data_IF_990605029981
#
_entry.id   IF_990605029981
#
_cell.length_a   1.000
_cell.length_b   1.000
_cell.length_c   1.000
_cell.angle_alpha   90.00
_cell.angle_beta   90.00
_cell.angle_gamma   90.00
#
_symmetry.space_group_name_H-M   'P 1'
#
loop_
_entity.id
_entity.type
_entity.pdbx_description
1 polymer ?
#
# COMPACT_ATOMS: atom_id res chain seq x y z
N UNK A 1 -42.65 57.07 17.39
CA UNK A 1 -41.40 57.01 17.33
C UNK A 1 -41.12 56.62 19.11
N UNK A 2 -40.58 55.28 18.48
CA UNK A 2 -39.81 54.28 19.93
C UNK A 2 -38.59 55.30 19.99
N UNK A 3 -37.96 55.79 21.44
CA UNK A 3 -36.68 56.11 21.84
C UNK A 3 -36.20 55.14 22.83
N UNK A 4 -35.24 53.83 22.02
CA UNK A 4 -34.31 53.45 22.34
C UNK A 4 -33.90 54.21 23.36
N UNK A 5 -33.98 53.68 24.72
CA UNK A 5 -32.89 54.38 25.70
C UNK A 5 -31.96 53.38 25.77
N UNK A 6 -31.08 54.56 25.45
CA UNK A 6 -29.82 53.77 24.68
C UNK A 6 -28.64 54.09 26.19
N UNK A 7 -28.89 53.25 27.47
CA UNK A 7 -28.41 53.55 28.57
C UNK A 7 -26.70 54.98 28.59
N UNK A 8 -26.74 55.60 28.95
CA UNK A 8 -25.61 56.74 28.92
C UNK A 8 -24.48 56.13 29.39
N UNK A 9 -23.31 56.91 29.19
CA UNK A 9 -21.63 56.08 29.00
C UNK A 9 -21.41 55.18 30.41
N UNK A 10 -21.97 55.79 31.51
CA UNK A 10 -22.15 54.98 33.19
C UNK A 10 -22.77 53.65 33.07
N UNK A 11 -24.02 53.82 32.41
CA UNK A 11 -24.41 52.36 32.25
C UNK A 11 -23.85 51.42 31.42
N UNK A 12 -23.50 51.94 30.11
CA UNK A 12 -22.64 51.30 28.98
C UNK A 12 -21.66 50.29 29.81
N UNK A 13 -20.74 51.33 30.39
CA UNK A 13 -19.00 50.78 31.60
C UNK A 13 -20.12 49.23 32.35
N UNK A 14 -21.28 49.74 32.98
CA UNK A 14 -21.64 48.75 34.10
C UNK A 14 -22.18 47.57 33.76
N UNK A 15 -22.60 47.67 32.11
CA UNK A 15 -23.41 46.48 31.21
C UNK A 15 -22.09 45.80 30.71
N UNK A 16 -21.06 46.63 30.62
CA UNK A 16 -19.35 46.03 29.67
C UNK A 16 -18.81 45.46 30.88
N UNK A 17 -18.73 46.25 32.25
CA UNK A 17 -18.15 45.48 33.33
C UNK A 17 -19.06 43.92 33.99
N UNK A 18 -20.66 43.99 33.76
CA UNK A 18 -21.07 42.47 34.14
C UNK A 18 -21.01 41.64 33.17
N UNK A 19 -20.81 42.15 31.82
CA UNK A 19 -20.43 40.86 30.50
C UNK A 19 -18.79 40.66 30.88
N UNK A 20 -17.76 41.44 31.06
CA UNK A 20 -16.50 41.20 32.01
C UNK A 20 -16.39 40.21 33.01
N UNK A 21 -17.50 40.77 33.55
CA UNK A 21 -17.51 39.43 34.96
C UNK A 21 -18.28 38.08 34.94
N UNK A 22 -19.27 37.87 33.90
CA UNK A 22 -20.15 37.31 33.29
C UNK A 22 -18.86 36.21 32.61
N UNK A 23 -18.01 36.73 31.47
CA UNK A 23 -17.26 36.14 30.50
C UNK A 23 -16.20 35.74 31.30
N UNK A 24 -15.22 36.46 32.25
CA UNK A 24 -14.61 36.34 33.14
C UNK A 24 -14.81 35.01 34.27
N UNK A 25 -16.22 34.77 34.55
CA UNK A 25 -16.63 33.99 35.44
C UNK A 25 -16.78 32.47 34.89
N UNK A 26 -17.06 32.27 33.53
CA UNK A 26 -17.51 31.28 32.52
C UNK A 26 -15.86 30.39 32.16
N UNK A 27 -15.14 30.74 33.02
CA UNK A 27 -13.42 29.39 32.69
C UNK A 27 -13.95 28.86 34.24
N UNK A 28 -14.72 27.58 34.42
CA UNK A 28 -14.60 27.31 34.93
C UNK A 28 -13.37 25.72 34.86
N UNK A 29 -12.86 25.71 35.81
CA UNK A 29 -11.60 24.86 35.86
C UNK A 29 -12.55 23.21 36.10
N UNK A 30 -12.21 22.93 34.09
CA UNK A 30 -12.50 21.72 34.58
C UNK A 30 -11.70 20.77 34.71
N UNK A 31 -12.17 20.12 35.85
CA UNK A 31 -10.80 18.85 36.56
C UNK A 31 -10.83 17.60 35.36
N UNK A 32 -8.83 18.17 34.98
CA UNK A 32 -8.67 17.45 33.79
C UNK A 32 -8.55 15.85 34.53
N UNK A 33 -8.98 14.96 34.40
CA UNK A 33 -9.17 13.48 34.50
C UNK A 33 -7.86 13.14 33.88
N UNK A 34 -6.89 12.99 34.80
CA UNK A 34 -5.58 12.13 34.37
C UNK A 34 -6.38 10.74 33.32
N UNK A 35 -6.41 10.70 32.18
CA UNK A 35 -6.38 9.34 30.68
C UNK A 35 -5.53 8.49 31.78
N UNK A 36 -5.89 7.10 32.04
CA UNK A 36 -5.23 6.28 32.48
C UNK A 36 -4.33 5.60 31.21
N UNK A 37 -2.95 5.72 31.41
CA UNK A 37 -1.91 5.43 30.15
C UNK A 37 -1.53 4.06 30.73
N UNK A 38 -1.73 2.64 29.88
CA UNK A 38 -0.66 1.50 30.13
C UNK A 38 0.92 1.22 29.04
N UNK A 39 2.01 1.26 29.93
CA UNK A 39 2.32 0.61 29.29
C UNK A 39 2.95 -0.33 28.63
N UNK A 40 3.40 -0.63 27.60
CA UNK A 40 3.53 -1.81 26.84
C UNK A 40 4.65 -2.27 26.97
N UNK A 41 5.20 -3.17 26.66
CA UNK A 41 6.94 -3.78 26.76
C UNK A 41 6.23 -4.96 25.29
N UNK A 42 7.02 -4.53 24.24
CA UNK A 42 7.23 -5.84 23.64
C UNK A 42 8.49 -6.10 23.44
N UNK A 43 9.07 -7.18 23.02
CA UNK A 43 10.16 -7.90 23.18
C UNK A 43 10.00 -9.00 21.59
N UNK A 44 10.86 -8.92 20.57
CA UNK A 44 11.12 -9.51 19.38
C UNK A 44 12.17 -9.83 19.31
N UNK A 45 11.99 -11.57 19.07
CA UNK A 45 13.02 -12.37 18.59
C UNK A 45 12.56 -13.02 17.09
N UNK A 46 13.77 -13.18 16.68
CA UNK A 46 13.86 -13.27 15.09
C UNK A 46 13.58 -14.55 15.09
N UNK A 47 13.25 -15.56 13.54
CA UNK A 47 12.93 -17.04 13.37
C UNK A 47 14.54 -17.72 13.68
N UNK A 48 15.95 -17.19 13.77
CA UNK A 48 16.77 -17.59 14.18
C UNK A 48 17.21 -17.63 15.67
N UNK A 49 16.35 -17.19 16.39
CA UNK A 49 16.44 -16.78 17.76
C UNK A 49 17.45 -15.75 17.98
N UNK A 50 17.73 -14.64 17.47
CA UNK A 50 18.49 -13.37 17.74
C UNK A 50 17.35 -12.34 18.08
N UNK A 51 17.61 -11.54 18.94
CA UNK A 51 17.07 -10.03 19.23
C UNK A 51 16.91 -9.46 18.39
N UNK A 52 15.73 -9.41 17.47
CA UNK A 52 15.20 -8.14 16.40
C UNK A 52 15.51 -6.84 16.49
N UNK A 53 16.74 -6.62 16.15
CA UNK A 53 17.16 -5.23 16.16
C UNK A 53 16.68 -4.22 15.29
N UNK A 54 16.46 -3.61 15.08
CA UNK A 54 16.07 -1.80 14.52
C UNK A 54 15.02 -2.21 13.24
N UNK A 55 14.03 -3.09 13.30
CA UNK A 55 12.87 -3.65 13.11
C UNK A 55 11.94 -2.18 13.42
N UNK A 56 10.77 -1.99 12.26
CA UNK A 56 9.92 -0.97 12.35
C UNK A 56 8.62 -1.49 12.93
N UNK A 57 8.15 -0.89 14.03
CA UNK A 57 6.72 -1.12 14.61
C UNK A 57 5.72 -0.14 14.70
N UNK A 58 5.09 -0.57 14.02
CA UNK A 58 3.56 -0.12 14.02
C UNK A 58 2.31 -0.28 14.81
N UNK A 59 2.00 0.17 15.60
CA UNK A 59 0.66 -0.37 16.35
C UNK A 59 -0.69 0.62 16.03
N UNK A 60 -1.84 -0.39 16.09
CA UNK A 60 -3.03 0.26 15.52
C UNK A 60 -3.71 -0.31 16.43
N UNK A 61 -5.13 0.45 17.02
CA UNK A 61 -6.01 -0.17 17.54
C UNK A 61 -7.18 -0.74 17.01
N UNK A 62 -7.89 -1.53 17.42
CA UNK A 62 -8.90 -2.58 16.81
C UNK A 62 -10.27 -1.54 16.44
N UNK A 63 -10.53 -0.42 17.56
CA UNK A 63 -11.50 0.25 16.94
C UNK A 63 -11.47 1.67 16.38
N UNK A 64 -10.12 1.68 15.70
CA UNK A 64 -9.12 3.09 15.18
C UNK A 64 -7.94 3.28 14.43
N UNK A 65 -7.53 4.44 14.50
CA UNK A 65 -5.83 4.53 13.62
C UNK A 65 -4.71 3.46 13.89
N UNK A 66 -3.86 4.22 13.34
CA UNK A 66 -2.52 4.05 13.87
C UNK A 66 -2.54 4.73 15.44
N UNK A 67 -1.65 4.57 16.15
CA UNK A 67 -1.87 4.74 17.73
C UNK A 67 -0.31 5.28 17.85
N UNK A 68 0.84 4.52 17.49
CA UNK A 68 2.11 4.62 17.60
C UNK A 68 2.98 4.49 16.44
N UNK A 69 4.09 4.56 16.73
CA UNK A 69 5.54 3.67 15.94
C UNK A 69 7.15 4.19 16.15
N UNK A 70 7.44 3.29 15.92
CA UNK A 70 9.15 3.50 16.77
C UNK A 70 9.69 1.91 15.96
N UNK A 71 10.79 1.66 16.36
CA UNK A 71 11.84 0.67 16.09
C UNK A 71 12.41 -0.06 17.27
N UNK A 72 12.44 -1.50 17.35
CA UNK A 72 13.02 -2.26 17.89
C UNK A 72 14.53 -1.83 18.14
N UNK A 73 14.97 -1.59 19.69
CA UNK A 73 16.26 -1.39 20.10
C UNK A 73 17.30 -3.16 19.74
N UNK A 74 18.82 -2.43 20.24
CA UNK A 74 19.38 -3.76 19.76
C UNK A 74 19.57 -5.36 20.55
N UNK A 75 18.41 -4.87 21.63
CA UNK A 75 18.11 -5.98 22.37
C UNK A 75 16.34 -6.73 22.00
N UNK A 76 15.99 -5.88 21.00
CA UNK A 76 15.05 -6.64 20.32
C UNK A 76 13.33 -5.43 21.27
N UNK A 77 13.59 -5.19 21.99
CA UNK A 77 12.70 -4.21 22.46
C UNK A 77 12.17 -3.18 21.88
N UNK A 78 10.93 -2.69 22.19
CA UNK A 78 10.04 -1.85 21.95
C UNK A 78 9.07 -1.36 23.23
N UNK A 79 9.27 -0.06 23.28
CA UNK A 79 8.56 0.03 24.53
C UNK A 79 7.66 1.62 24.34
N UNK A 80 6.35 1.56 24.96
CA UNK A 80 5.07 2.72 24.25
C UNK A 80 4.00 2.93 25.40
N UNK A 81 3.20 3.80 25.25
CA UNK A 81 2.01 3.41 26.12
C UNK A 81 1.22 3.97 25.31
N UNK A 82 -0.26 2.90 26.30
CA UNK A 82 -1.70 3.55 25.48
C UNK A 82 -2.80 3.94 26.15
N UNK A 83 -3.59 4.67 25.85
CA UNK A 83 -4.55 5.37 26.68
C UNK A 83 -5.95 5.03 26.67
N UNK A 84 -6.33 3.95 25.96
CA UNK A 84 -7.63 3.15 26.01
C UNK A 84 -7.25 1.26 26.44
N UNK A 85 -8.19 0.68 27.16
CA UNK A 85 -8.34 -0.65 27.35
C UNK A 85 -8.30 -1.09 25.11
N UNK A 86 -8.54 -2.54 24.79
CA UNK A 86 -8.83 -2.72 23.86
C UNK A 86 -7.85 -3.35 23.32
N UNK A 87 -8.38 -4.28 21.92
CA UNK A 87 -7.49 -5.27 21.33
C UNK A 87 -6.11 -4.44 20.26
N UNK A 88 -5.20 -4.36 20.34
CA UNK A 88 -4.07 -3.49 19.56
C UNK A 88 -3.43 -4.74 18.64
N UNK A 89 -3.19 -4.54 17.63
CA UNK A 89 -2.00 -5.18 16.56
C UNK A 89 -0.76 -4.31 16.31
N UNK A 90 0.11 -5.14 15.97
CA UNK A 90 1.36 -5.08 15.73
C UNK A 90 1.68 -5.23 14.70
N UNK A 91 2.35 -4.31 13.82
CA UNK A 91 2.83 -4.77 12.46
C UNK A 91 4.10 -4.40 12.46
N UNK A 92 5.47 -5.47 12.95
CA UNK A 92 6.63 -5.32 12.60
C UNK A 92 6.92 -5.49 11.25
N UNK A 93 8.19 -4.69 10.72
CA UNK A 93 8.32 -4.82 9.30
C UNK A 93 10.05 -4.75 9.42
N UNK A 94 10.66 -5.37 8.32
CA UNK A 94 11.71 -5.24 7.80
C UNK A 94 12.12 -6.01 6.88
N UNK A 95 12.84 -7.34 6.12
CA UNK A 95 12.78 -8.00 5.12
C UNK A 95 11.74 -8.83 5.09
N UNK A 96 10.87 -8.56 6.18
CA UNK A 96 9.90 -9.90 6.59
C UNK A 96 8.47 -8.84 7.64
N UNK A 97 7.39 -9.37 7.31
CA UNK A 97 6.33 -8.78 8.22
C UNK A 97 6.11 -9.83 9.46
N UNK A 98 5.60 -9.17 10.52
CA UNK A 98 5.43 -10.22 11.82
C UNK A 98 3.82 -9.43 12.06
N UNK A 99 2.87 -9.84 12.33
CA UNK A 99 1.56 -9.51 12.60
C UNK A 99 1.25 -10.42 13.70
N UNK A 100 0.77 -9.32 15.01
CA UNK A 100 0.36 -9.95 16.27
C UNK A 100 -0.43 -8.83 16.55
N UNK A 101 -1.53 -9.75 17.60
CA UNK A 101 -2.45 -8.99 18.47
C UNK A 101 -2.01 -9.15 20.17
N UNK A 102 -2.27 -8.09 20.55
CA UNK A 102 -2.50 -8.25 21.94
C UNK A 102 -3.52 -7.06 22.91
N UNK A 103 -3.75 -7.56 24.22
CA UNK A 103 -4.99 -7.24 24.97
C UNK A 103 -3.99 -5.98 25.92
N UNK A 104 -5.11 -4.75 26.11
CA UNK A 104 -5.08 -3.98 26.70
C UNK A 104 -6.56 -3.85 27.96
N UNK A 105 -6.23 -4.30 29.39
CA UNK A 105 -7.54 -4.62 29.97
C UNK A 105 -7.25 -3.68 31.56
N UNK A 106 -7.10 -2.25 31.61
CA UNK A 106 -6.86 -2.03 32.92
C UNK A 106 -5.30 -2.02 33.83
N UNK A 107 -4.26 -2.79 33.32
CA UNK A 107 -2.75 -3.21 33.58
C UNK A 107 -1.46 -2.90 32.14
N UNK A 108 -1.10 -2.62 32.67
CA UNK A 108 0.53 -2.63 31.50
C UNK A 108 0.61 -4.61 30.98
N UNK A 109 0.93 -4.02 29.73
CA UNK A 109 1.10 -5.60 28.89
C UNK A 109 3.04 -5.72 28.93
N UNK A 110 3.05 -6.87 29.22
CA UNK A 110 4.62 -7.16 28.24
C UNK A 110 4.00 -8.61 27.47
N UNK A 111 4.37 -8.35 26.07
CA UNK A 111 4.40 -9.57 24.92
C UNK A 111 5.62 -9.68 24.30
N UNK A 112 6.29 -11.02 24.59
CA UNK A 112 7.17 -11.89 23.94
C UNK A 112 6.95 -12.55 22.51
N UNK A 113 7.32 -11.82 21.51
CA UNK A 113 6.80 -12.45 20.14
C UNK A 113 8.48 -13.13 19.75
N UNK A 114 8.18 -14.58 19.69
CA UNK A 114 9.15 -15.19 19.04
C UNK A 114 8.97 -16.04 18.33
N UNK A 115 9.58 -15.59 17.20
CA UNK A 115 9.75 -16.56 15.72
C UNK A 115 10.07 -17.98 15.52
N UNK A 116 11.11 -18.23 16.63
CA UNK A 116 11.16 -19.71 16.52
C UNK A 116 9.99 -20.56 16.90
N UNK A 117 9.27 -19.91 17.78
CA UNK A 117 7.88 -20.97 18.36
C UNK A 117 6.88 -20.03 18.03
N UNK A 118 5.38 -20.95 17.71
CA UNK A 118 3.94 -20.65 17.95
C UNK A 118 4.01 -19.37 17.03
N UNK A 119 4.84 -19.34 15.66
CA UNK A 119 4.10 -18.45 14.77
C UNK A 119 4.62 -19.51 13.38
N UNK A 120 3.41 -19.09 12.14
CA UNK A 120 4.22 -19.82 11.01
C UNK A 120 4.66 -18.63 10.32
N UNK A 121 4.73 -19.09 8.94
CA UNK A 121 4.91 -18.21 7.42
C UNK A 121 4.02 -18.47 7.00
N UNK A 122 3.62 -17.32 6.25
CA UNK A 122 2.55 -17.13 5.11
C UNK A 122 3.49 -16.58 3.50
N UNK A 123 3.91 -17.20 2.69
CA UNK A 123 4.52 -16.44 1.37
C UNK A 123 3.10 -15.74 0.99
N UNK A 124 2.96 -14.71 0.70
CA UNK A 124 2.58 -13.83 -0.46
C UNK A 124 2.86 -13.70 -1.68
N UNK A 125 2.80 -14.29 -2.73
CA UNK A 125 3.96 -14.05 -4.12
C UNK A 125 2.65 -13.95 -5.01
N UNK A 126 3.21 -13.13 -6.64
CA UNK A 126 2.57 -12.84 -7.68
C UNK A 126 3.43 -13.01 -9.07
N UNK A 127 2.85 -13.46 -9.84
CA UNK A 127 2.99 -13.74 -11.14
C UNK A 127 2.26 -13.36 -12.45
N UNK A 128 2.63 -13.00 -13.35
CA UNK A 128 4.31 -12.16 -13.85
C UNK A 128 4.53 -10.74 -12.91
N UNK A 129 3.78 -10.40 -12.57
CA UNK A 129 4.02 -8.76 -11.69
C UNK A 129 4.03 -8.74 -10.30
N UNK A 130 5.09 -7.99 -9.73
CA UNK A 130 4.73 -7.73 -8.53
C UNK A 130 3.55 -6.57 -8.41
N UNK A 131 3.16 -6.60 -7.32
CA UNK A 131 2.04 -6.13 -7.28
C UNK A 131 1.80 -5.80 -4.92
N UNK A 132 0.75 -4.92 -4.95
CA UNK A 132 -0.14 -5.16 -3.39
C UNK A 132 -1.15 -5.93 -3.39
N UNK A 133 -1.39 -6.54 -1.73
CA UNK A 133 -2.07 -7.35 -1.22
C UNK A 133 -2.54 -6.59 -0.46
N UNK A 134 -4.06 -7.02 0.62
CA UNK A 134 -4.42 -6.71 1.73
C UNK A 134 -4.20 -8.03 2.51
N UNK A 135 -3.80 -7.57 3.77
CA UNK A 135 -4.30 -8.41 4.84
C UNK A 135 -4.87 -8.41 5.99
N UNK A 136 -6.29 -8.74 6.17
CA UNK A 136 -6.80 -9.05 7.57
C UNK A 136 -6.75 -9.99 8.36
N UNK A 137 -6.82 -9.48 9.83
CA UNK A 137 -6.58 -11.01 10.96
C UNK A 137 -8.00 -10.79 11.12
N UNK A 138 -8.93 -12.51 10.74
CA UNK A 138 -10.25 -12.11 11.41
C UNK A 138 -10.80 -12.13 12.32
N UNK A 139 -9.87 -12.21 13.45
CA UNK A 139 -10.31 -12.09 14.80
C UNK A 139 -10.52 -10.50 15.02
N UNK A 140 -10.02 -9.11 14.15
CA UNK A 140 -9.93 -8.31 14.39
C UNK A 140 -9.94 -7.34 12.83
N UNK A 141 -11.33 -7.49 11.93
CA UNK A 141 -12.03 -7.05 11.17
C UNK A 141 -11.81 -5.86 11.00
N UNK A 142 -11.65 -5.04 11.63
CA UNK A 142 -11.83 -3.40 11.89
C UNK A 142 -9.84 -3.47 11.34
N UNK A 143 -8.63 -3.71 12.01
CA UNK A 143 -7.57 -3.73 10.59
C UNK A 143 -7.54 -4.50 9.92
N UNK A 144 -7.24 -3.59 8.60
CA UNK A 144 -6.69 -3.87 7.29
C UNK A 144 -5.19 -3.44 6.75
N UNK A 145 -4.60 -4.63 6.80
CA UNK A 145 -3.81 -4.37 6.56
C UNK A 145 -3.31 -3.67 4.63
N UNK A 146 -3.24 -2.90 4.06
CA UNK A 146 -3.47 -2.20 2.82
C UNK A 146 -2.01 -2.47 2.36
N UNK A 147 -2.04 -2.88 0.84
CA UNK A 147 -0.83 -1.75 0.06
C UNK A 147 -0.10 -2.92 0.62
N UNK A 148 0.32 -4.03 1.33
CA UNK A 148 1.32 -4.89 1.22
C UNK A 148 1.51 -5.04 -0.01
N UNK A 149 3.67 -5.46 -0.18
CA UNK A 149 3.90 -5.33 -1.47
C UNK A 149 3.99 -6.94 -1.76
N UNK A 150 3.59 -7.99 -2.53
CA UNK A 150 3.79 -9.53 -3.02
C UNK A 150 4.99 -9.67 -2.83
N UNK A 151 5.85 -10.97 -2.72
CA UNK A 151 7.30 -11.92 -2.93
C UNK A 151 7.24 -11.39 -1.56
N UNK A 152 6.87 -11.42 -0.68
CA UNK A 152 7.04 -11.35 1.13
C UNK A 152 6.47 -12.45 1.84
N UNK A 153 7.71 -12.67 3.31
CA UNK A 153 6.98 -13.39 4.14
C UNK A 153 6.47 -12.90 4.93
N UNK A 154 5.40 -13.35 5.29
CA UNK A 154 4.46 -12.53 6.24
C UNK A 154 4.55 -13.62 8.17
N UNK A 155 5.18 -13.29 9.10
CA UNK A 155 4.74 -13.88 10.28
C UNK A 155 3.68 -14.01 11.34
N UNK A 156 2.85 -15.04 11.56
CA UNK A 156 1.79 -14.58 12.29
C UNK A 156 1.48 -16.16 12.82
N UNK A 157 0.94 -15.50 14.43
CA UNK A 157 0.53 -16.85 15.63
C UNK A 157 -0.29 -17.61 14.93
N UNK A 158 0.36 -19.40 15.63
CA UNK A 158 -0.58 -20.20 15.35
C UNK A 158 -1.99 -20.10 15.48
N UNK A 159 -2.39 -20.59 14.98
CA UNK A 159 -4.72 -20.87 15.25
C UNK A 159 -5.36 -19.12 14.69
N UNK A 160 -4.20 -18.42 14.14
CA UNK A 160 -4.82 -16.93 13.89
C UNK A 160 -5.46 -17.12 12.20
N UNK A 161 -6.88 -16.59 12.29
CA UNK A 161 -7.33 -16.90 11.07
C UNK A 161 -7.26 -15.45 10.51
N UNK A 162 -6.66 -15.42 9.27
CA UNK A 162 -6.53 -14.22 8.39
C UNK A 162 -6.96 -14.86 7.04
N UNK A 163 -7.27 -13.28 6.44
CA UNK A 163 -7.97 -13.29 4.63
C UNK A 163 -6.97 -12.66 4.21
N UNK A 164 -6.34 -12.68 2.88
CA UNK A 164 -5.41 -12.70 2.43
C UNK A 164 -6.42 -12.00 0.64
N UNK A 165 -6.32 -10.52 0.14
CA UNK A 165 -7.18 -10.10 -0.95
C UNK A 165 -6.27 -9.61 -1.97
N UNK A 166 -5.94 -9.79 -3.12
CA UNK A 166 -5.60 -9.51 -3.87
C UNK A 166 -6.60 -8.21 -5.17
N UNK A 167 -5.96 -7.43 -5.40
CA UNK A 167 -6.60 -6.65 -6.64
C UNK A 167 -6.94 -7.03 -7.68
N UNK A 168 -8.29 -6.96 -8.21
CA UNK A 168 -8.71 -7.76 -9.40
C UNK A 168 -8.46 -7.74 -10.64
N UNK A 169 -7.84 -6.19 -10.65
CA UNK A 169 -7.12 -5.56 -12.06
C UNK A 169 -6.26 -4.99 -11.35
N UNK A 170 -4.94 -4.69 -12.26
CA UNK A 170 -3.91 -3.89 -12.11
C UNK A 170 -3.52 -3.57 -13.42
N UNK A 171 -3.28 -1.82 -13.73
CA UNK A 171 -2.90 -1.11 -14.41
C UNK A 171 -1.92 -0.76 -14.58
N UNK A 172 -0.74 -1.02 -15.76
CA UNK A 172 0.94 -0.61 -15.27
C UNK A 172 1.21 0.14 -16.76
N UNK A 173 1.90 1.75 -16.30
CA UNK A 173 2.51 2.12 -17.09
C UNK A 173 1.12 2.60 -18.87
N UNK A 174 -0.02 2.59 -18.09
CA UNK A 174 -1.35 2.87 -18.52
C UNK A 174 -1.40 2.19 -20.19
N UNK A 175 -0.70 1.33 -20.46
CA UNK A 175 -0.65 0.42 -22.08
C UNK A 175 -1.04 -1.23 -21.29
N UNK A 176 -0.62 -1.85 -19.88
CA UNK A 176 -0.73 -2.89 -19.99
C UNK A 176 -1.68 -2.91 -18.53
N UNK A 177 -2.75 -3.96 -18.75
CA UNK A 177 -3.58 -4.19 -18.11
C UNK A 177 -3.10 -5.81 -17.60
N UNK A 178 -3.28 -6.05 -16.12
CA UNK A 178 -3.45 -7.19 -15.57
C UNK A 178 -4.63 -7.70 -14.89
N UNK A 179 -4.71 -8.71 -15.23
CA UNK A 179 -6.41 -9.32 -14.71
C UNK A 179 -6.22 -10.52 -13.39
N UNK A 180 -6.85 -10.88 -13.13
CA UNK A 180 -6.85 -12.07 -11.99
C UNK A 180 -7.01 -12.93 -12.45
N UNK A 181 -6.34 -14.26 -12.38
CA UNK A 181 -6.62 -15.09 -13.80
C UNK A 181 -7.34 -16.51 -12.49
N UNK A 182 -6.05 -16.40 -11.44
CA UNK A 182 -6.71 -17.17 -9.97
C UNK A 182 -5.28 -16.62 -8.78
N UNK A 183 -5.98 -17.16 -7.29
CA UNK A 183 -5.32 -17.59 -6.61
C UNK A 183 -4.94 -19.17 -6.20
N UNK A 184 -3.47 -19.63 -6.21
CA UNK A 184 -3.26 -20.60 -5.87
C UNK A 184 -2.91 -20.73 -4.34
N UNK A 185 -3.17 -21.74 -3.98
CA UNK A 185 -3.01 -21.67 -1.64
C UNK A 185 -3.43 -23.55 -1.66
N UNK A 186 -2.56 -24.15 -0.55
CA UNK A 186 -2.63 -25.06 -0.08
C UNK A 186 -3.07 -26.65 -1.35
N UNK A 187 -2.50 -26.28 -2.40
CA UNK A 187 -2.66 -26.99 -3.49
C UNK A 187 -3.88 -26.77 -4.17
N UNK A 188 -4.92 -25.90 -3.63
CA UNK A 188 -6.42 -25.41 -4.30
C UNK A 188 -5.80 -24.26 -5.25
N UNK A 189 -7.32 -24.18 -5.79
CA UNK A 189 -7.11 -22.99 -7.17
C UNK A 189 -8.37 -22.00 -6.62
N UNK A 190 -8.22 -20.88 -6.98
CA UNK A 190 -9.62 -20.38 -6.94
C UNK A 190 -10.10 -18.81 -7.69
N UNK A 191 -11.01 -18.79 -8.26
CA UNK A 191 -10.99 -17.67 -9.27
C UNK A 191 -11.55 -16.08 -8.58
N UNK A 192 -11.64 -16.70 -7.06
CA UNK A 192 -11.62 -15.13 -6.33
C UNK A 192 -10.42 -14.87 -5.74
N UNK A 193 -10.95 -13.44 -5.77
CA UNK A 193 -9.70 -12.49 -5.57
C UNK A 193 -9.23 -12.01 -3.87
N UNK A 194 -9.94 -13.10 -3.24
CA UNK A 194 -9.35 -13.12 -1.55
C UNK A 194 -9.71 -14.93 -1.27
N UNK A 195 -8.87 -15.19 -0.05
CA UNK A 195 -8.23 -16.48 0.38
C UNK A 195 -8.99 -16.30 1.99
N UNK A 196 -9.38 -16.97 2.34
CA UNK A 196 -9.20 -17.28 3.96
C UNK A 196 -8.43 -18.38 4.58
N UNK A 197 -7.66 -18.37 5.39
CA UNK A 197 -6.87 -19.30 6.06
C UNK A 197 -6.26 -19.18 7.23
N UNK A 198 -6.44 -20.36 7.73
CA UNK A 198 -5.81 -20.45 9.45
C UNK A 198 -4.43 -20.65 9.32
N UNK A 199 -3.65 -20.82 9.93
CA UNK A 199 -2.45 -20.45 10.56
C UNK A 199 -1.70 -21.25 11.43
N UNK A 200 -1.93 -23.11 10.89
CA UNK A 200 -1.81 -23.99 11.66
C UNK A 200 -0.55 -24.92 10.75
N UNK A 201 0.14 -24.27 10.09
CA UNK A 201 0.95 -24.45 9.03
C UNK A 201 1.57 -23.84 8.32
N UNK A 202 2.68 -23.32 8.05
CA UNK A 202 3.60 -22.47 7.02
C UNK A 202 2.33 -22.62 5.76
N UNK A 203 2.41 -21.25 5.11
CA UNK A 203 1.12 -21.61 4.31
C UNK A 203 1.77 -20.33 2.95
N UNK A 204 1.47 -20.87 1.82
CA UNK A 204 1.75 -19.67 0.56
C UNK A 204 0.20 -19.88 -0.45
N UNK A 205 0.33 -18.63 -0.75
CA UNK A 205 -0.54 -17.85 -1.28
C UNK A 205 -0.33 -16.99 -2.67
N UNK A 206 -0.32 -17.80 -3.97
CA UNK A 206 -0.01 -16.89 -5.10
C UNK A 206 -0.55 -16.34 -6.21
N UNK A 207 -0.73 -15.38 -6.51
CA UNK A 207 -1.57 -14.97 -7.57
C UNK A 207 -1.35 -14.81 -8.64
N UNK A 208 -1.96 -15.24 -9.63
CA UNK A 208 -2.03 -15.81 -10.90
C UNK A 208 -2.34 -14.39 -12.12
N UNK A 209 -1.81 -13.72 -12.82
CA UNK A 209 -2.33 -12.65 -13.39
C UNK A 209 -2.22 -12.49 -14.82
N UNK A 210 -3.01 -12.19 -15.56
CA UNK A 210 -2.80 -12.66 -17.31
C UNK A 210 -3.00 -11.11 -17.59
N UNK A 211 -1.33 -10.91 -18.49
CA UNK A 211 -1.22 -9.89 -18.81
C UNK A 211 -2.04 -9.17 -20.37
N UNK A 212 -2.66 -8.51 -20.49
CA UNK A 212 -3.37 -8.18 -21.82
C UNK A 212 -3.09 -6.47 -22.22
N UNK A 213 -2.69 -5.93 -23.45
CA UNK A 213 -2.71 -4.42 -23.28
C UNK A 213 -4.13 -3.88 -22.55
N UNK A 214 -3.94 -2.95 -22.34
CA UNK A 214 -5.05 -2.27 -21.92
C UNK A 214 -5.84 -1.44 -22.98
N UNK A 215 -4.77 -1.35 -24.68
CA UNK A 215 -6.14 -0.05 -24.60
C UNK A 215 -6.56 -1.11 -26.05
N UNK A 216 -7.78 -0.68 -26.02
CA UNK A 216 -8.58 -1.26 -27.11
C UNK A 216 -8.74 -0.69 -28.37
N UNK A 217 -7.89 -0.33 -28.90
CA UNK A 217 -8.26 -0.06 -30.45
C UNK A 217 -9.80 0.26 -31.24
N UNK A 218 -10.44 0.99 -31.07
CA UNK A 218 -11.49 1.28 -32.05
C UNK A 218 -10.87 1.01 -33.76
N UNK A 219 -11.72 0.16 -34.50
CA UNK A 219 -11.75 -0.36 -35.56
C UNK A 219 -10.95 0.90 -36.29
N UNK A 220 -11.69 2.26 -36.30
CA UNK A 220 -11.62 3.16 -37.40
C UNK A 220 -9.34 3.65 -36.92
N UNK A 221 -9.54 3.59 -35.98
CA UNK A 221 -7.95 4.11 -35.65
C UNK A 221 -7.37 2.85 -35.83
N UNK A 222 -7.24 1.68 -35.87
CA UNK A 222 -6.63 0.54 -36.49
C UNK A 222 -6.18 0.42 -38.22
N UNK A 223 -7.63 1.73 -38.81
CA UNK A 223 -8.06 1.51 -39.97
C UNK A 223 -7.08 2.63 -40.13
N UNK A 224 -6.56 3.68 -39.31
CA UNK A 224 -6.34 4.96 -39.95
C UNK A 224 -4.42 4.43 -39.50
N UNK A 225 -4.35 3.75 -38.95
CA UNK A 225 -2.79 3.54 -38.18
C UNK A 225 -2.62 2.61 -39.68
N UNK A 226 -2.69 1.59 -40.33
CA UNK A 226 -2.79 0.92 -41.35
C UNK A 226 -2.52 2.11 -42.52
N UNK A 227 -3.27 2.80 -42.73
CA UNK A 227 -3.45 4.20 -44.31
C UNK A 227 -1.92 5.00 -43.31
N UNK A 228 -1.65 5.12 -42.77
CA UNK A 228 -0.35 5.59 -42.52
C UNK A 228 0.89 4.78 -42.60
N UNK A 229 0.94 3.64 -41.72
CA UNK A 229 1.92 2.66 -42.63
C UNK A 229 1.94 2.58 -44.13
N UNK A 230 1.04 2.18 -44.83
CA UNK A 230 1.06 2.27 -45.75
C UNK A 230 1.43 3.08 -46.75
N UNK A 231 1.42 4.51 -46.38
CA UNK A 231 1.75 5.84 -46.94
C UNK A 231 3.18 6.08 -46.94
N UNK A 232 3.57 5.65 -45.42
CA UNK A 232 5.30 4.90 -45.43
C UNK A 232 6.16 4.52 -46.18
N UNK A 233 5.46 3.11 -46.20
CA UNK A 233 5.88 2.13 -46.72
C UNK A 233 5.91 2.45 -48.38
N UNK A 234 4.93 3.16 -49.47
CA UNK A 234 5.09 3.41 -50.65
C UNK A 234 6.24 4.81 -50.63
N UNK A 235 5.89 5.78 -49.94
CA UNK A 235 6.76 6.94 -49.39
C UNK A 235 8.17 6.49 -49.61
N UNK A 236 8.87 5.55 -48.77
CA UNK A 236 9.82 4.52 -48.46
C UNK A 236 10.30 4.05 -49.91
N UNK A 237 9.52 3.45 -50.72
CA UNK A 237 9.78 2.98 -52.23
C UNK A 237 10.12 3.93 -52.60
N UNK A 238 9.42 5.00 -53.18
CA UNK A 238 9.29 5.58 -54.12
C UNK A 238 11.24 6.57 -53.54
N UNK A 239 11.50 6.74 -52.51
CA UNK A 239 12.56 6.93 -52.45
C UNK A 239 13.94 6.00 -52.93
N UNK A 240 13.26 5.19 -52.51
CA UNK A 240 14.54 3.64 -52.86
C UNK A 240 15.10 3.68 -54.30
N UNK A 241 13.58 3.71 -55.20
CA UNK A 241 13.34 3.71 -56.67
C UNK A 241 14.15 4.90 -57.05
N UNK A 242 14.52 5.93 -56.60
CA UNK A 242 14.97 7.54 -57.00
C UNK A 242 16.43 7.06 -56.72
N UNK A 243 16.73 6.68 -55.85
CA UNK A 243 18.10 6.18 -55.41
C UNK A 243 18.91 5.35 -56.42
N UNK A 244 17.86 4.26 -56.10
CA UNK A 244 18.54 2.83 -56.98
C UNK A 244 18.79 3.67 -58.71
N UNK A 245 17.75 4.32 -59.13
CA UNK A 245 18.08 4.89 -60.72
C UNK A 245 19.45 5.59 -60.69
N UNK A 246 19.54 6.20 -59.87
CA UNK A 246 20.79 7.70 -59.55
C UNK A 246 21.72 6.39 -59.53
N UNK A 247 22.06 5.19 -58.83
CA UNK A 247 23.49 4.29 -59.02
C UNK A 247 23.35 3.70 -60.38
N UNK A 248 22.54 3.43 -60.13
CA UNK A 248 22.49 2.65 -62.33
C UNK A 248 22.95 3.72 -63.08
N UNK A 249 22.49 4.80 -62.95
CA UNK A 249 23.31 5.77 -63.89
C UNK A 249 24.75 6.09 -63.65
N UNK A 250 24.99 6.53 -62.70
CA UNK A 250 26.54 6.98 -62.29
C UNK A 250 26.97 5.64 -63.00
N UNK A 251 26.61 4.33 -62.54
CA UNK A 251 27.34 3.06 -63.28
C UNK A 251 27.35 2.64 -64.18
N UNK A 252 26.19 3.17 -64.92
CA UNK A 252 26.56 3.29 -66.88
C UNK A 252 27.32 3.99 -67.44
N UNK A 253 27.49 5.17 -66.74
CA UNK A 253 27.93 6.37 -67.01
C UNK A 253 29.52 5.81 -67.00
N UNK A 254 30.12 5.45 -65.90
CA UNK A 254 31.14 4.62 -65.75
C UNK A 254 32.20 3.61 -66.58
N UNK A 255 30.49 2.93 -66.70
CA UNK A 255 31.18 1.86 -68.01
C UNK A 255 31.01 2.72 -69.71
N UNK A 256 30.48 3.80 -69.75
CA UNK A 256 30.56 3.97 -71.37
C UNK A 256 31.94 4.68 -71.36
N UNK A 257 33.21 5.07 -70.06
CA UNK A 257 34.35 5.77 -70.24
C UNK A 257 35.63 4.66 -70.54
N UNK A 258 34.92 3.18 -69.98
CA UNK A 258 35.95 2.20 -70.87
C UNK A 258 35.84 2.12 -72.21
N UNK A 259 34.94 1.76 -72.74
CA UNK A 259 34.70 1.77 -74.12
C UNK A 259 35.16 2.30 -75.22
N UNK A 260 34.95 4.00 -75.09
CA UNK A 260 36.01 4.94 -75.43
C UNK A 260 37.17 5.02 -75.47
N UNK A 261 37.92 3.86 -74.50
CA UNK A 261 39.35 4.04 -75.17
C UNK A 261 39.66 2.62 -75.76
N UNK A 262 39.79 1.98 -76.96
CA UNK A 262 40.92 1.31 -77.88
C UNK A 262 41.21 1.73 -79.02
#
# INVERSE_FOLDING_TARGET
MLHAFLPGDDGMRKIAVLLAVLLAGLVLPMPAFAMPAYKVTLRVIDHEGNPLDSATVEVFHSGGGKVTSGTTNATGYFVFEVLSNGTYVVVISKSYYIVDKFEVAGADVTKTINLTTGYYKLNASSTPITTSFNLTLTAVPGVVYTDMTTNVTIFLPAGEGVKVAFPKEITKYYVWKYTLDKLKYDYTETTENAVSLTMNANREVTAYYTKTFAITLEYWVVAILVVIILLALFIAWRAGARAAREAIAEYRERTRRFVRRK
#
